data_IF_053784482663
#
_entry.id   IF_053784482663
#
_cell.length_a   1.000
_cell.length_b   1.000
_cell.length_c   1.000
_cell.angle_alpha   90.00
_cell.angle_beta   90.00
_cell.angle_gamma   90.00
#
_symmetry.space_group_name_H-M   'P 1'
#
loop_
_entity.id
_entity.type
_entity.pdbx_description
1 polymer ?
#
# COMPACT_ATOMS: atom_id res chain seq x y z
N UNK A 1 -77.24 -42.87 26.95
CA UNK A 1 -76.16 -42.96 28.39
C UNK A 1 -75.27 -43.96 28.70
N UNK A 2 -73.97 -43.49 28.64
CA UNK A 2 -73.52 -43.04 30.36
C UNK A 2 -71.95 -42.92 30.11
N UNK A 3 -71.23 -41.78 29.65
CA UNK A 3 -69.99 -40.87 30.22
C UNK A 3 -68.73 -41.95 30.55
N UNK A 4 -67.29 -41.72 29.90
CA UNK A 4 -66.21 -41.42 30.81
C UNK A 4 -65.96 -42.08 31.41
N UNK A 5 -64.22 -42.18 30.99
CA UNK A 5 -62.98 -40.91 31.20
C UNK A 5 -61.59 -41.10 30.59
N UNK A 6 -61.26 -40.43 29.81
CA UNK A 6 -59.68 -39.76 30.27
C UNK A 6 -58.35 -40.97 30.35
N UNK A 7 -57.44 -41.19 29.77
CA UNK A 7 -56.20 -41.16 30.08
C UNK A 7 -54.56 -40.85 29.03
N UNK A 8 -54.82 -39.48 28.72
CA UNK A 8 -53.09 -38.62 29.03
C UNK A 8 -52.45 -39.35 28.05
N UNK A 9 -52.07 -38.40 26.94
CA UNK A 9 -51.15 -36.96 26.93
C UNK A 9 -49.86 -37.47 27.27
N UNK A 10 -48.81 -37.16 25.93
CA UNK A 10 -47.93 -36.44 25.47
C UNK A 10 -46.68 -37.94 24.77
N UNK A 11 -46.67 -38.14 23.55
CA UNK A 11 -45.82 -38.37 22.69
C UNK A 11 -45.49 -37.28 21.29
N UNK A 12 -45.31 -36.46 21.93
CA UNK A 12 -44.87 -35.09 20.99
C UNK A 12 -43.54 -34.41 22.10
N UNK A 13 -42.71 -34.46 21.05
CA UNK A 13 -41.16 -34.00 21.21
C UNK A 13 -39.88 -34.64 21.23
N UNK A 14 -39.78 -35.35 19.92
CA UNK A 14 -38.47 -36.00 20.03
C UNK A 14 -37.91 -35.71 18.21
N UNK A 15 -38.56 -34.47 17.47
CA UNK A 15 -37.85 -34.44 16.51
C UNK A 15 -37.83 -33.29 16.25
N UNK A 16 -36.77 -32.27 17.17
CA UNK A 16 -35.83 -31.10 16.68
C UNK A 16 -34.54 -31.82 17.58
N UNK A 17 -33.62 -32.04 17.33
CA UNK A 17 -32.38 -31.17 16.95
C UNK A 17 -31.35 -31.55 16.03
N UNK A 18 -32.06 -31.58 14.74
CA UNK A 18 -31.27 -32.03 13.60
C UNK A 18 -31.17 -30.47 12.77
N UNK A 19 -31.57 -29.26 12.81
CA UNK A 19 -31.08 -28.00 12.41
C UNK A 19 -30.16 -27.48 13.10
N UNK A 20 -29.15 -27.53 14.27
CA UNK A 20 -28.40 -26.85 15.23
C UNK A 20 -27.18 -27.31 14.62
N UNK A 21 -26.92 -28.05 13.98
CA UNK A 21 -25.36 -28.60 13.59
C UNK A 21 -24.75 -29.08 11.58
N UNK A 22 -25.07 -26.97 11.58
CA UNK A 22 -24.20 -27.18 10.38
C UNK A 22 -22.87 -27.14 10.84
N UNK A 23 -22.21 -27.86 10.30
CA UNK A 23 -20.76 -28.05 10.37
C UNK A 23 -19.98 -27.02 10.44
N UNK A 24 -19.02 -25.71 11.10
CA UNK A 24 -18.91 -24.41 10.57
C UNK A 24 -17.86 -24.18 9.82
N UNK A 25 -18.12 -23.61 8.65
CA UNK A 25 -17.97 -23.86 7.60
C UNK A 25 -16.48 -23.37 7.76
N UNK A 26 -16.20 -24.94 7.22
CA UNK A 26 -14.35 -24.97 7.52
C UNK A 26 -13.77 -24.05 6.42
N UNK A 27 -12.99 -23.33 7.21
CA UNK A 27 -12.18 -21.82 6.28
C UNK A 27 -11.29 -22.42 5.78
N UNK A 28 -11.40 -22.51 4.36
CA UNK A 28 -10.25 -22.56 2.91
C UNK A 28 -9.56 -21.54 2.94
N UNK A 29 -8.55 -22.16 3.35
CA UNK A 29 -7.01 -20.94 3.46
C UNK A 29 -6.19 -21.86 2.28
N UNK A 30 -5.65 -20.93 1.50
CA UNK A 30 -4.60 -20.97 0.22
C UNK A 30 -3.72 -20.43 0.42
N UNK A 31 -2.58 -20.76 0.29
CA UNK A 31 -1.48 -20.29 0.28
C UNK A 31 -1.23 -19.69 -1.18
N UNK A 32 -0.15 -18.31 -1.11
CA UNK A 32 -0.23 -17.75 -2.61
C UNK A 32 1.51 -18.02 -2.51
N UNK A 33 2.17 -17.10 -3.68
CA UNK A 33 3.04 -16.59 -3.75
C UNK A 33 4.58 -17.59 -3.87
N UNK A 34 5.38 -16.73 -3.24
CA UNK A 34 6.63 -17.58 -2.93
C UNK A 34 7.78 -17.47 -4.02
N UNK A 35 7.42 -17.15 -5.50
CA UNK A 35 8.09 -17.24 -6.41
C UNK A 35 9.06 -15.94 -6.33
N UNK A 36 10.47 -16.29 -7.23
CA UNK A 36 11.24 -14.83 -7.64
C UNK A 36 10.29 -13.61 -8.20
N UNK A 37 10.90 -12.59 -7.58
CA UNK A 37 9.99 -11.76 -8.32
C UNK A 37 11.18 -10.22 -8.58
N UNK A 38 10.84 -9.73 -9.56
CA UNK A 38 11.49 -8.51 -9.85
C UNK A 38 10.91 -7.03 -9.03
N UNK A 39 12.73 -6.83 -8.60
CA UNK A 39 12.20 -5.66 -7.77
C UNK A 39 13.52 -4.70 -7.80
N UNK A 40 13.00 -3.87 -7.87
CA UNK A 40 13.83 -2.03 -8.29
C UNK A 40 14.06 -2.23 -6.46
N UNK A 41 15.38 -1.26 -6.40
CA UNK A 41 15.51 -0.46 -5.31
C UNK A 41 15.84 1.20 -6.05
N UNK A 42 15.65 2.29 -4.99
CA UNK A 42 16.08 3.62 -5.11
C UNK A 42 17.06 3.93 -3.70
N UNK A 43 18.49 4.39 -3.56
CA UNK A 43 18.50 4.63 -2.11
C UNK A 43 19.69 5.57 -2.30
N UNK A 44 19.29 6.88 -1.77
CA UNK A 44 20.28 7.80 -1.71
C UNK A 44 21.13 7.46 0.04
N UNK A 45 22.44 7.59 0.46
CA UNK A 45 23.36 7.09 1.46
C UNK A 45 24.07 8.60 1.27
N UNK A 46 24.05 8.84 2.80
CA UNK A 46 25.13 9.69 3.44
C UNK A 46 26.18 9.45 3.77
N UNK A 47 27.68 9.56 3.07
CA UNK A 47 28.61 9.57 3.97
C UNK A 47 29.60 10.19 4.74
N UNK A 48 29.79 10.56 5.91
CA UNK A 48 30.94 11.65 6.23
C UNK A 48 31.94 11.34 5.92
N UNK A 49 32.51 11.70 4.94
CA UNK A 49 34.01 11.82 4.77
C UNK A 49 34.95 12.34 5.54
N UNK A 50 34.70 13.53 6.50
CA UNK A 50 35.36 13.92 7.69
C UNK A 50 35.83 12.62 9.06
N UNK A 51 34.59 12.12 9.07
CA UNK A 51 34.83 11.38 10.10
C UNK A 51 34.55 9.93 10.14
N UNK A 52 34.37 9.40 8.54
CA UNK A 52 34.78 8.21 7.54
C UNK A 52 33.43 7.25 8.41
N UNK A 53 32.00 8.27 8.43
CA UNK A 53 31.22 7.33 8.88
C UNK A 53 29.63 7.48 8.49
N UNK A 54 29.28 6.48 8.41
CA UNK A 54 27.38 6.69 8.50
C UNK A 54 26.90 7.73 8.66
N UNK A 55 26.02 8.77 7.75
CA UNK A 55 25.81 10.07 8.32
C UNK A 55 24.12 9.78 7.81
N UNK A 56 23.77 8.37 7.57
CA UNK A 56 22.00 8.12 7.18
C UNK A 56 22.03 7.55 5.95
N UNK A 57 20.73 7.11 5.71
CA UNK A 57 20.29 6.84 4.53
C UNK A 57 18.68 6.70 4.34
N UNK A 58 18.03 6.53 2.77
CA UNK A 58 16.76 6.36 2.65
C UNK A 58 16.72 5.49 1.63
N UNK A 59 15.59 4.37 1.26
CA UNK A 59 15.70 3.45 0.37
C UNK A 59 14.22 3.43 0.37
N UNK A 60 13.95 3.38 -1.29
CA UNK A 60 12.57 3.00 -1.37
C UNK A 60 12.62 1.62 -2.16
N UNK A 61 11.88 0.36 -1.74
CA UNK A 61 12.32 -1.25 -2.41
C UNK A 61 10.90 -1.12 -2.75
N UNK A 62 10.94 -1.94 -4.29
CA UNK A 62 9.30 -1.81 -5.03
C UNK A 62 9.25 -3.08 -5.84
N UNK A 63 8.20 -3.29 -5.73
CA UNK A 63 7.94 -4.56 -7.70
C UNK A 63 8.00 -3.69 -8.64
N UNK A 64 7.81 -4.37 -9.83
CA UNK A 64 7.90 -3.39 -11.07
C UNK A 64 7.12 -4.07 -11.59
N UNK A 65 5.46 -3.67 -11.53
CA UNK A 65 3.87 -4.13 -11.92
C UNK A 65 4.51 -3.60 -13.76
N UNK A 66 3.96 -4.93 -14.34
CA UNK A 66 3.97 -4.01 -16.11
C UNK A 66 2.76 -3.32 -16.59
N UNK A 67 3.02 -2.01 -17.28
CA UNK A 67 2.10 -1.20 -17.31
C UNK A 67 1.16 -1.95 -18.69
N UNK A 68 -0.42 -1.94 -18.48
CA UNK A 68 -0.97 -2.45 -19.36
C UNK A 68 -1.98 -1.77 -20.40
N UNK A 69 -2.14 -1.94 -21.45
CA UNK A 69 -3.12 -1.03 -21.94
C UNK A 69 -4.42 -0.83 -21.78
N UNK A 70 -4.90 -1.67 -21.06
CA UNK A 70 -6.34 -1.43 -20.39
C UNK A 70 -6.16 -0.39 -19.20
N UNK A 71 -4.90 0.15 -19.21
CA UNK A 71 -5.18 1.30 -17.97
C UNK A 71 -4.84 2.84 -19.02
N UNK A 72 -4.89 2.95 -20.34
CA UNK A 72 -4.61 3.87 -21.12
C UNK A 72 -6.00 4.32 -21.38
N UNK A 73 -7.03 3.55 -21.08
CA UNK A 73 -8.67 3.78 -21.11
C UNK A 73 -8.76 4.85 -19.60
N UNK A 74 -9.10 6.39 -19.64
CA UNK A 74 -9.23 6.94 -18.22
C UNK A 74 -10.21 6.26 -17.98
N UNK A 75 -11.45 6.33 -18.38
CA UNK A 75 -12.49 5.36 -17.66
C UNK A 75 -12.01 4.10 -16.56
N UNK A 76 -11.55 3.23 -17.19
CA UNK A 76 -11.28 2.23 -16.33
C UNK A 76 -9.99 2.78 -15.22
N UNK A 77 -9.29 4.00 -15.70
CA UNK A 77 -8.13 4.17 -14.72
C UNK A 77 -8.40 4.87 -13.75
N UNK A 78 -9.76 5.52 -14.01
CA UNK A 78 -10.61 6.46 -13.01
C UNK A 78 -10.96 5.45 -11.86
N UNK A 79 -11.91 4.64 -12.37
CA UNK A 79 -12.51 3.51 -12.14
C UNK A 79 -11.81 2.88 -10.80
N UNK A 80 -10.30 2.35 -11.17
CA UNK A 80 -9.22 1.90 -10.36
C UNK A 80 -8.68 2.94 -9.18
N UNK A 81 -8.85 3.97 -9.53
CA UNK A 81 -8.04 4.97 -8.54
C UNK A 81 -8.63 6.34 -8.05
N UNK A 82 -9.47 6.76 -8.22
CA UNK A 82 -10.34 8.17 -7.72
C UNK A 82 -10.87 7.40 -6.42
N UNK A 83 -10.61 8.16 -5.61
CA UNK A 83 -11.18 7.85 -4.07
C UNK A 83 -10.56 6.70 -3.59
N UNK A 84 -9.40 5.91 -3.87
CA UNK A 84 -8.73 4.90 -3.58
C UNK A 84 -7.74 5.08 -3.18
N UNK A 85 -7.08 4.35 -2.50
CA UNK A 85 -5.24 4.32 -2.21
C UNK A 85 -5.12 3.40 -3.12
N UNK A 86 -4.11 3.63 -4.35
CA UNK A 86 -3.68 2.36 -5.05
C UNK A 86 -2.64 1.89 -5.02
N UNK A 87 -2.13 0.46 -5.09
CA UNK A 87 -0.71 -0.01 -4.52
C UNK A 87 0.23 0.45 -5.74
N UNK A 88 1.42 1.09 -5.22
CA UNK A 88 2.03 1.07 -6.00
C UNK A 88 3.00 -0.20 -5.63
N UNK A 89 3.91 -0.40 -6.76
CA UNK A 89 4.46 -1.92 -7.03
C UNK A 89 3.80 -3.29 -7.37
N UNK A 90 4.18 -4.13 -7.25
CA UNK A 90 3.81 -5.51 -7.49
C UNK A 90 3.79 -6.57 -6.53
N UNK A 91 3.50 -7.54 -6.52
CA UNK A 91 2.99 -8.59 -5.36
C UNK A 91 3.12 -8.41 -3.44
N UNK A 92 3.87 -7.54 -3.22
CA UNK A 92 4.49 -6.93 -1.98
C UNK A 92 5.01 -5.68 -1.49
N UNK A 93 3.98 -5.00 -0.48
CA UNK A 93 4.49 -3.86 0.08
C UNK A 93 5.66 -3.16 -0.91
N UNK A 94 5.77 -1.69 -1.42
CA UNK A 94 6.36 -0.65 -1.37
C UNK A 94 7.07 -0.09 -0.44
N UNK A 95 8.07 -0.43 -0.31
CA UNK A 95 8.60 0.33 1.46
C UNK A 95 9.55 1.42 0.64
N UNK A 96 9.17 2.54 2.25
CA UNK A 96 10.06 3.55 2.22
C UNK A 96 11.06 2.85 4.11
N UNK A 97 12.35 3.08 3.80
CA UNK A 97 12.79 2.49 5.06
C UNK A 97 13.86 3.81 4.59
N UNK A 98 13.72 4.75 6.19
CA UNK A 98 14.35 6.20 6.09
C UNK A 98 15.27 6.23 7.85
N UNK A 99 16.38 6.41 7.68
CA UNK A 99 17.04 6.60 9.05
C UNK A 99 17.33 7.84 9.21
N UNK A 100 16.34 8.94 8.73
CA UNK A 100 16.71 10.36 8.17
C UNK A 100 15.58 10.95 8.68
N UNK A 101 15.47 12.26 9.33
CA UNK A 101 14.02 12.62 9.31
C UNK A 101 14.48 13.57 7.51
N UNK A 102 12.67 13.27 7.08
CA UNK A 102 12.26 13.88 5.58
C UNK A 102 11.33 15.19 5.78
N UNK A 103 11.61 15.90 4.82
CA UNK A 103 10.40 16.60 4.97
C UNK A 103 9.93 16.06 3.37
N UNK A 104 8.81 15.85 2.57
CA UNK A 104 8.50 15.66 1.60
C UNK A 104 7.53 16.32 1.11
N UNK A 105 7.30 17.00 0.13
CA UNK A 105 6.89 18.21 -0.32
C UNK A 105 5.50 19.16 0.80
N UNK A 106 7.38 19.68 1.54
CA UNK A 106 6.97 20.19 2.66
C UNK A 106 6.42 19.98 4.28
N UNK A 107 6.21 18.53 4.08
CA UNK A 107 5.20 17.74 5.33
C UNK A 107 6.57 17.00 5.78
N UNK A 108 6.53 17.01 7.27
CA UNK A 108 8.06 16.15 8.16
C UNK A 108 7.28 15.22 8.00
N UNK A 109 8.28 13.85 7.68
CA UNK A 109 8.14 12.69 7.19
C UNK A 109 9.25 12.09 9.17
N UNK A 110 9.09 11.60 9.87
CA UNK A 110 10.19 11.00 10.82
C UNK A 110 10.77 9.74 10.52
N UNK A 111 12.31 9.60 10.64
CA UNK A 111 12.76 8.40 10.49
C UNK A 111 11.76 7.49 10.99
N UNK A 112 11.72 6.12 9.68
CA UNK A 112 11.14 4.67 10.55
C UNK A 112 11.10 3.97 8.92
N UNK A 113 9.99 3.38 9.04
CA UNK A 113 9.82 2.20 8.24
C UNK A 113 8.47 2.76 7.96
N UNK A 114 7.96 2.66 6.44
CA UNK A 114 6.69 2.59 6.38
C UNK A 114 5.49 1.98 4.50
N UNK A 115 4.87 1.50 4.79
CA UNK A 115 4.63 0.73 3.59
C UNK A 115 4.21 2.18 2.51
N UNK A 116 3.94 2.00 1.31
CA UNK A 116 3.85 3.35 0.62
C UNK A 116 2.76 3.19 -0.81
N UNK A 117 1.92 4.20 -1.05
CA UNK A 117 1.06 3.82 -1.68
C UNK A 117 0.33 5.27 -2.85
N UNK A 118 -0.23 5.25 -3.61
CA UNK A 118 -0.47 6.35 -3.90
C UNK A 118 -2.08 6.70 -4.12
N UNK A 119 -2.45 7.74 -3.10
CA UNK A 119 -3.73 8.11 -3.06
C UNK A 119 -4.50 8.97 -3.85
N UNK A 120 -5.37 8.82 -4.54
CA UNK A 120 -6.08 10.01 -5.34
C UNK A 120 -7.77 10.25 -4.98
N UNK A 121 -7.89 11.55 -5.24
CA UNK A 121 -9.20 12.80 -4.28
C UNK A 121 -10.51 11.64 -4.91
N UNK A 122 -10.89 12.09 -4.39
CA UNK A 122 -12.68 11.39 -4.85
C UNK A 122 -12.99 12.26 -6.41
N UNK A 123 -12.40 13.49 -6.24
CA UNK A 123 -12.87 14.23 -7.80
C UNK A 123 -11.85 13.78 -8.69
N UNK A 124 -10.86 13.10 -8.17
CA UNK A 124 -9.65 12.42 -8.95
C UNK A 124 -8.68 13.95 -9.29
N UNK A 125 -9.08 14.85 -9.26
CA UNK A 125 -8.65 16.36 -9.25
C UNK A 125 -6.68 15.94 -8.38
N UNK A 126 -6.56 15.57 -7.11
CA UNK A 126 -5.21 15.62 -6.57
C UNK A 126 -4.49 14.18 -6.25
N UNK A 127 -3.44 13.94 -6.33
CA UNK A 127 -2.39 12.68 -6.45
C UNK A 127 -1.93 13.33 -4.78
N UNK A 128 -1.54 12.01 -3.77
CA UNK A 128 -0.52 11.94 -2.55
C UNK A 128 -0.22 10.54 -2.71
N UNK A 129 1.38 10.73 -2.17
CA UNK A 129 1.82 9.52 -1.79
C UNK A 129 0.74 9.22 -0.11
N UNK A 130 0.62 8.18 0.18
CA UNK A 130 0.10 7.63 0.96
C UNK A 130 1.20 6.81 1.29
N UNK A 131 1.72 7.40 3.50
CA UNK A 131 2.67 7.07 3.84
C UNK A 131 1.68 5.88 5.02
N UNK A 132 1.78 4.53 5.02
CA UNK A 132 0.94 3.41 6.02
C UNK A 132 1.92 3.14 6.96
N UNK A 133 1.60 2.94 8.36
CA UNK A 133 1.99 2.17 9.42
C UNK A 133 2.11 0.69 9.26
N UNK A 134 3.71 0.30 9.17
CA UNK A 134 3.52 -1.21 9.11
C UNK A 134 2.99 -1.63 10.12
N UNK A 135 3.30 -1.79 11.39
CA UNK A 135 2.68 -2.02 12.70
C UNK A 135 0.98 -2.09 12.40
N UNK A 136 0.64 -0.85 12.09
CA UNK A 136 -1.05 -1.20 12.29
C UNK A 136 -1.24 -2.16 11.24
N UNK A 137 -1.07 -2.10 9.65
CA UNK A 137 -0.70 -2.94 8.90
C UNK A 137 -0.69 -4.26 9.00
N UNK A 138 0.32 -4.97 9.41
CA UNK A 138 0.38 -6.03 10.47
C UNK A 138 -0.46 -6.75 11.20
N UNK A 139 -0.87 -5.62 12.05
CA UNK A 139 -2.14 -6.22 13.29
C UNK A 139 -3.05 -5.95 12.62
N UNK A 140 -3.36 -5.65 11.71
CA UNK A 140 -4.87 -5.37 11.16
C UNK A 140 -4.91 -6.62 9.99
N UNK A 141 -3.85 -7.97 9.92
CA UNK A 141 -3.58 -9.09 8.79
C UNK A 141 -4.12 -8.38 7.09
N UNK A 142 -3.56 -7.08 7.24
CA UNK A 142 -3.88 -6.17 5.94
C UNK A 142 -2.48 -6.73 4.86
N UNK A 143 -2.97 -7.67 3.55
CA UNK A 143 -1.69 -7.70 2.83
C UNK A 143 -1.93 -6.31 1.70
N UNK A 144 -0.94 -5.95 0.31
CA UNK A 144 -0.54 -4.89 -0.06
C UNK A 144 -1.66 -5.15 -1.62
N UNK A 145 -2.15 -6.20 -1.80
CA UNK A 145 -3.11 -6.63 -2.79
C UNK A 145 -5.13 -5.29 -1.86
N UNK A 146 -5.27 -5.64 -0.72
CA UNK A 146 -5.76 -4.78 0.14
C UNK A 146 -5.39 -3.72 0.78
N UNK A 147 -4.47 -2.87 -0.31
CA UNK A 147 -3.77 -1.35 0.70
C UNK A 147 -5.56 -0.73 0.64
N UNK A 148 -6.73 -0.44 -0.09
CA UNK A 148 -7.43 0.18 -0.06
C UNK A 148 -8.24 0.26 1.02
N UNK A 149 -8.05 -0.91 2.47
CA UNK A 149 -8.83 -1.00 3.49
C UNK A 149 -7.53 -0.59 4.74
N UNK A 150 -6.67 0.05 4.52
CA UNK A 150 -5.68 0.43 5.13
C UNK A 150 -6.23 1.74 5.45
N UNK A 151 -5.26 2.34 7.23
CA UNK A 151 -5.60 3.13 7.50
C UNK A 151 -4.11 4.00 6.87
N UNK A 152 -4.32 5.63 6.33
CA UNK A 152 -3.47 6.12 5.93
C UNK A 152 -3.21 6.90 6.91
N UNK A 153 -1.82 7.20 7.53
CA UNK A 153 -1.02 7.77 8.47
C UNK A 153 -0.99 9.30 8.30
N UNK A 154 -0.27 9.74 7.24
CA UNK A 154 -0.54 10.74 6.46
C UNK A 154 0.15 10.72 4.48
N UNK A 155 -0.45 11.83 4.21
CA UNK A 155 -0.86 11.71 3.11
C UNK A 155 0.32 12.97 2.44
N UNK A 156 1.52 13.02 1.57
CA UNK A 156 2.18 13.76 1.40
C UNK A 156 1.81 14.11 -0.44
N UNK A 157 1.33 15.34 -0.61
CA UNK A 157 1.41 16.10 -2.13
C UNK A 157 2.19 15.27 -3.12
N UNK A 158 2.00 15.29 -4.38
CA UNK A 158 2.71 14.33 -5.40
C UNK A 158 2.15 15.53 -6.68
N UNK A 159 3.25 15.91 -7.53
CA UNK A 159 2.60 16.76 -8.92
C UNK A 159 2.75 15.47 -9.63
N UNK A 160 1.63 15.63 -10.54
CA UNK A 160 1.18 14.21 -11.07
C UNK A 160 1.43 15.02 -13.08
N UNK A 161 2.21 14.49 -13.77
CA UNK A 161 2.02 14.50 -15.26
C UNK A 161 1.78 13.42 -15.96
N UNK A 162 1.19 13.62 -17.94
CA UNK A 162 1.47 12.98 -18.42
C UNK A 162 2.45 13.12 -19.09
N UNK A 163 3.51 11.51 -19.56
CA UNK A 163 4.46 11.69 -20.24
C UNK A 163 4.26 11.19 -21.57
N UNK A 164 5.20 11.50 -22.63
CA UNK A 164 5.01 11.88 -24.31
C UNK A 164 5.45 10.34 -24.35
N UNK A 165 6.58 9.53 -23.96
CA UNK A 165 6.88 8.05 -23.70
C UNK A 165 6.20 7.20 -22.42
N UNK A 166 6.42 6.04 -23.07
CA UNK A 166 5.43 4.99 -22.14
C UNK A 166 6.41 4.16 -21.63
N UNK A 167 6.31 4.33 -20.36
CA UNK A 167 7.27 3.68 -19.40
C UNK A 167 6.82 2.27 -18.63
N UNK A 168 7.40 1.03 -19.73
CA UNK A 168 6.50 -0.45 -19.65
C UNK A 168 6.26 -1.10 -18.27
N UNK A 169 7.77 -0.47 -17.44
CA UNK A 169 7.74 -0.92 -15.83
C UNK A 169 7.57 0.23 -15.47
N UNK A 170 7.31 -0.03 -14.03
CA UNK A 170 7.25 1.09 -12.69
C UNK A 170 8.52 1.26 -12.59
N UNK A 171 9.17 1.88 -12.74
CA UNK A 171 10.15 2.73 -12.10
C UNK A 171 10.29 3.89 -11.23
N UNK A 172 10.72 3.73 -9.88
CA UNK A 172 11.30 4.84 -8.99
C UNK A 172 12.15 4.95 -9.09
N UNK A 173 12.97 6.63 -8.49
CA UNK A 173 13.96 7.16 -8.95
C UNK A 173 14.29 8.23 -7.64
N UNK A 174 15.24 8.44 -7.03
CA UNK A 174 15.85 9.59 -6.25
C UNK A 174 16.70 10.15 -6.85
N UNK A 175 16.84 11.23 -7.41
CA UNK A 175 17.69 12.43 -8.25
C UNK A 175 18.16 13.22 -6.77
N UNK A 176 19.46 13.63 -7.46
CA UNK A 176 20.00 14.72 -6.19
C UNK A 176 20.96 15.24 -6.95
N UNK A 177 21.54 16.53 -6.54
CA UNK A 177 22.76 17.32 -7.69
C UNK A 177 23.86 17.46 -6.44
N UNK A 178 25.12 16.87 -6.91
CA UNK A 178 26.41 16.56 -5.81
C UNK A 178 26.26 18.45 -5.16
N UNK A 179 26.01 19.31 -5.38
CA UNK A 179 25.83 20.63 -5.34
C UNK A 179 25.19 20.97 -4.20
N UNK A 180 23.90 19.90 -4.16
CA UNK A 180 22.36 20.11 -3.21
C UNK A 180 22.31 18.59 -2.50
N UNK A 181 23.17 17.75 -2.06
CA UNK A 181 22.66 16.63 -2.38
C UNK A 181 21.45 15.70 -1.41
N UNK A 182 21.20 17.26 -0.28
CA UNK A 182 19.97 16.92 0.63
C UNK A 182 18.94 17.42 0.11
N UNK A 183 18.84 17.96 -0.96
CA UNK A 183 17.58 18.07 -1.50
C UNK A 183 17.51 17.21 -3.11
N UNK A 184 16.60 16.02 -2.81
CA UNK A 184 16.47 14.71 -3.20
C UNK A 184 14.99 15.25 -4.13
N UNK A 185 14.68 14.52 -5.29
CA UNK A 185 13.56 14.92 -6.21
C UNK A 185 13.23 12.94 -6.37
N UNK A 186 11.97 12.79 -5.63
CA UNK A 186 11.44 11.43 -5.81
C UNK A 186 10.67 11.18 -6.85
N UNK A 187 11.20 10.73 -7.82
CA UNK A 187 10.53 10.29 -9.66
C UNK A 187 9.44 9.17 -9.70
N UNK A 188 8.12 8.95 -9.54
CA UNK A 188 7.40 7.84 -9.90
C UNK A 188 7.02 7.61 -11.47
N UNK A 189 8.01 6.72 -12.26
CA UNK A 189 6.72 6.64 -13.86
C UNK A 189 6.64 5.21 -13.92
N UNK A 190 5.36 5.42 -14.80
CA UNK A 190 4.04 3.79 -15.02
C UNK A 190 3.51 4.28 -16.13
N UNK A 191 3.94 3.34 -17.60
CA UNK A 191 2.88 4.01 -19.06
C UNK A 191 3.08 5.89 -18.70
N UNK A 192 2.05 6.09 -19.08
CA UNK A 192 2.26 7.85 -19.22
C UNK A 192 2.28 8.73 -18.20
N UNK A 193 2.00 7.78 -16.72
CA UNK A 193 1.81 8.22 -15.84
C UNK A 193 3.02 8.65 -15.11
N UNK A 194 3.12 9.88 -15.02
CA UNK A 194 4.16 10.39 -13.61
C UNK A 194 4.06 11.05 -12.43
N UNK A 195 4.29 10.43 -11.28
CA UNK A 195 4.38 11.72 -10.29
C UNK A 195 5.58 11.87 -9.73
N UNK A 196 5.55 13.01 -8.99
CA UNK A 196 7.00 14.34 -8.64
C UNK A 196 6.63 14.15 -7.18
N UNK A 197 7.83 14.02 -5.93
CA UNK A 197 7.93 15.15 -5.04
C UNK A 197 9.09 15.21 -4.73
N UNK A 198 9.64 16.72 -4.11
CA UNK A 198 10.83 17.28 -3.51
C UNK A 198 10.96 16.72 -1.62
N UNK A 199 12.16 16.05 -1.82
CA UNK A 199 12.68 15.51 -0.42
C UNK A 199 13.34 16.74 -0.10
N UNK A 200 13.37 17.17 1.11
CA UNK A 200 14.26 18.07 2.07
C UNK A 200 14.60 16.45 2.89
N UNK A 201 16.40 16.70 3.08
CA UNK A 201 16.58 15.82 4.25
C UNK A 201 17.44 16.15 5.26
N UNK A 202 17.35 16.00 6.37
CA UNK A 202 17.86 16.32 7.44
C UNK A 202 18.62 15.31 8.11
N UNK A 203 20.28 15.98 8.15
CA UNK A 203 21.45 14.87 8.51
C UNK A 203 21.06 15.81 9.85
N UNK A 204 21.21 14.43 10.33
CA UNK A 204 21.62 15.05 12.09
C UNK A 204 22.87 14.64 12.29
N UNK A 205 23.76 15.71 13.07
CA UNK A 205 24.88 16.10 13.39
C UNK A 205 25.55 15.38 14.10
#
# INVERSE_FOLDING_TARGET
>A
MRTRMMLAIVTVLWSMPLLCQQPPSQRIIVAEGGAMEERGSARVLYWDTKLNTYAGQFAIDYGRPEWKKDYEDPAKFDGMTKGKVWRMGKDFWTILDSSLPLKISGKSVPPGYYYLGLRRSTDGAQWSLALLDPVKIRAALLDAYIINKAKVEFEVPVKVEHAKDIVGKLTIALAYQEKTPTHVTFKLAWGNFVATAPIEVTLVK
#
